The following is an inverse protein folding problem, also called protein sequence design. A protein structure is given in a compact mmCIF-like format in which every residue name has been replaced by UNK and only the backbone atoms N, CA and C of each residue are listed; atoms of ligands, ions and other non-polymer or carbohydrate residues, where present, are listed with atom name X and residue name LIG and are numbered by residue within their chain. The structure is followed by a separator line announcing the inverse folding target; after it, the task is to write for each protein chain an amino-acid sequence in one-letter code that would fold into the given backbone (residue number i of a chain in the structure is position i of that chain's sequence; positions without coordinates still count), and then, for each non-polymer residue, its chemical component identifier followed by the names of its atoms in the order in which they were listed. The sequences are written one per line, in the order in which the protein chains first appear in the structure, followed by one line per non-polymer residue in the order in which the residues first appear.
data_IF_045710721448
#
_entry.id   IF_045710721448
#
_cell.length_a   1.000
_cell.length_b   1.000
_cell.length_c   1.000
_cell.angle_alpha   90.00
_cell.angle_beta   90.00
_cell.angle_gamma   90.00
#
_symmetry.space_group_name_H-M   'P 1'
#
loop_
_entity.id
_entity.type
_entity.pdbx_description
1 polymer ?
#
# COMPACT_ATOMS: atom_id res chain seq x y z
N UNK A 1 -1.14 -32.89 -6.06
CA UNK A 1 -1.89 -32.40 -7.16
C UNK A 1 -2.48 -30.99 -6.13
N UNK A 2 -1.63 -29.97 -6.95
CA UNK A 2 -2.12 -28.65 -7.07
C UNK A 2 -3.70 -28.21 -6.44
N UNK A 3 -4.05 -27.38 -5.58
CA UNK A 3 -5.93 -27.02 -5.42
C UNK A 3 -5.99 -26.02 -6.61
N UNK A 4 -6.95 -26.08 -7.83
CA UNK A 4 -7.55 -24.94 -8.56
C UNK A 4 -7.13 -23.61 -7.81
N UNK A 5 -6.33 -22.37 -8.51
CA UNK A 5 -6.88 -21.79 -7.41
C UNK A 5 -8.24 -20.90 -8.23
N UNK A 6 -8.62 -20.06 -6.82
CA UNK A 6 -10.13 -19.72 -7.03
C UNK A 6 -9.71 -18.47 -8.58
N UNK A 7 -10.83 -18.28 -9.61
CA UNK A 7 -10.46 -17.53 -10.47
C UNK A 7 -10.19 -16.05 -10.62
N UNK A 8 -9.81 -15.57 -10.78
CA UNK A 8 -8.79 -14.13 -10.06
C UNK A 8 -10.40 -13.31 -10.39
N UNK A 9 -10.22 -12.41 -9.48
CA UNK A 9 -11.34 -11.47 -9.05
C UNK A 9 -11.43 -10.12 -9.82
N UNK A 10 -12.70 -9.39 -9.67
CA UNK A 10 -12.63 -8.53 -10.72
C UNK A 10 -11.63 -7.06 -10.15
N UNK A 11 -11.30 -6.71 -11.02
CA UNK A 11 -10.20 -5.20 -11.27
C UNK A 11 -10.45 -4.33 -10.14
N UNK A 12 -10.06 -4.19 -9.39
CA UNK A 12 -10.61 -2.77 -8.35
C UNK A 12 -9.86 -1.84 -8.98
N UNK A 13 -8.08 -2.35 -9.29
CA UNK A 13 -7.67 -0.73 -9.97
C UNK A 13 -7.56 -1.22 -10.88
N UNK A 14 -7.10 0.25 -12.33
CA UNK A 14 -6.04 0.09 -13.35
C UNK A 14 -6.00 1.00 -13.81
N UNK A 15 -4.49 1.25 -13.70
CA UNK A 15 -4.27 2.46 -14.81
C UNK A 15 -3.50 2.54 -15.72
N UNK A 16 -3.97 3.07 -16.73
CA UNK A 16 -3.44 3.37 -18.25
C UNK A 16 -2.59 4.24 -18.68
N UNK A 17 -1.54 3.87 -19.54
CA UNK A 17 -0.72 5.44 -19.52
C UNK A 17 -0.52 6.75 -18.47
N UNK A 18 -0.25 6.14 -17.32
CA UNK A 18 -0.44 7.03 -16.13
C UNK A 18 1.00 7.96 -16.39
N UNK A 19 0.61 9.09 -16.33
CA UNK A 19 1.58 10.48 -16.52
C UNK A 19 1.99 11.12 -14.62
N UNK A 20 2.55 11.41 -14.20
CA UNK A 20 2.86 12.52 -13.01
C UNK A 20 4.23 13.34 -13.10
N UNK A 21 3.86 14.41 -12.53
CA UNK A 21 5.13 15.70 -12.78
C UNK A 21 4.88 16.13 -11.22
N UNK A 22 5.95 16.64 -10.84
CA UNK A 22 6.22 17.79 -9.69
C UNK A 22 6.66 18.77 -10.21
N UNK A 23 5.86 19.58 -10.17
CA UNK A 23 6.15 21.09 -11.60
C UNK A 23 6.30 20.94 -12.85
N UNK A 24 7.92 20.80 -13.40
CA UNK A 24 7.88 20.66 -14.47
C UNK A 24 8.61 19.59 -14.55
N UNK A 25 9.07 18.61 -14.03
CA UNK A 25 9.81 17.73 -13.45
C UNK A 25 9.04 16.10 -14.14
N UNK A 26 9.02 15.45 -14.95
CA UNK A 26 8.21 14.62 -15.62
C UNK A 26 8.66 12.90 -15.03
N UNK A 27 7.95 12.48 -14.02
CA UNK A 27 8.21 11.48 -12.81
C UNK A 27 7.75 10.53 -13.77
N UNK A 28 6.37 10.34 -14.06
CA UNK A 28 5.53 8.85 -14.65
C UNK A 28 5.55 9.03 -16.17
N UNK A 29 6.05 7.80 -16.77
CA UNK A 29 6.17 7.96 -18.22
C UNK A 29 5.28 7.16 -18.77
N UNK A 30 3.83 6.81 -18.57
CA UNK A 30 3.18 5.94 -18.79
C UNK A 30 2.97 4.55 -18.54
N UNK A 31 2.62 4.43 -16.57
CA UNK A 31 2.81 3.65 -16.25
C UNK A 31 1.21 2.98 -16.15
N UNK A 32 1.43 1.59 -16.67
CA UNK A 32 0.32 0.36 -16.82
C UNK A 32 0.53 -0.58 -15.83
N UNK A 33 -0.78 -0.87 -14.82
CA UNK A 33 -0.92 -1.89 -14.23
C UNK A 33 -2.38 -2.18 -13.72
N UNK A 34 -2.70 -3.38 -13.40
CA UNK A 34 -3.84 -3.44 -12.64
C UNK A 34 -3.99 -4.43 -10.98
N UNK A 35 -4.67 -4.16 -10.31
CA UNK A 35 -4.90 -5.13 -9.27
C UNK A 35 -6.36 -5.62 -9.22
N UNK A 36 -6.67 -6.72 -8.71
CA UNK A 36 -7.70 -7.30 -8.10
C UNK A 36 -8.02 -7.69 -7.09
N UNK A 37 -9.77 -7.77 -6.56
CA UNK A 37 -9.80 -7.86 -5.60
C UNK A 37 -9.31 -8.66 -4.79
N UNK A 38 -8.77 -9.05 -3.55
CA UNK A 38 -8.27 -9.55 -2.55
C UNK A 38 -6.49 -9.92 -3.34
N UNK A 39 -6.25 -9.44 -3.81
CA UNK A 39 -4.75 -9.19 -4.21
C UNK A 39 -3.94 -8.70 -3.76
N UNK A 40 -2.77 -9.31 -3.36
CA UNK A 40 -1.22 -7.99 -2.70
C UNK A 40 -0.35 -8.33 -3.92
N UNK A 41 -0.27 -6.98 -4.61
CA UNK A 41 0.73 -6.23 -5.82
C UNK A 41 1.43 -5.96 -4.76
N UNK A 42 2.99 -6.00 -5.08
CA UNK A 42 4.06 -5.01 -5.03
C UNK A 42 4.58 -4.53 -6.01
N UNK A 43 5.03 -3.16 -6.03
CA UNK A 43 5.68 -2.22 -7.08
C UNK A 43 7.32 -2.42 -6.71
N UNK A 44 8.12 -2.95 -7.19
CA UNK A 44 9.20 -3.10 -6.89
C UNK A 44 9.99 -2.11 -7.68
N UNK A 45 11.42 -1.78 -7.28
CA UNK A 45 12.33 -0.59 -8.13
C UNK A 45 13.15 0.09 -7.38
N UNK A 46 14.31 0.46 -7.34
CA UNK A 46 15.31 1.16 -6.94
C UNK A 46 14.90 3.00 -6.94
N UNK A 47 15.37 3.29 -5.37
CA UNK A 47 14.98 4.54 -5.18
C UNK A 47 15.07 5.30 -6.54
N UNK A 48 14.00 6.36 -6.05
CA UNK A 48 13.32 7.19 -7.04
C UNK A 48 12.99 6.63 -8.60
N UNK A 49 12.90 5.23 -8.95
CA UNK A 49 12.52 4.63 -9.69
C UNK A 49 10.68 5.45 -10.49
N UNK A 50 10.23 6.12 -8.98
CA UNK A 50 8.66 6.72 -9.22
C UNK A 50 7.84 5.63 -8.67
N UNK A 51 8.31 4.75 -7.90
CA UNK A 51 7.19 4.15 -7.08
C UNK A 51 6.37 4.71 -5.66
N UNK A 52 6.45 5.55 -5.29
CA UNK A 52 6.13 6.38 -4.41
C UNK A 52 5.04 7.73 -4.82
N UNK A 53 5.86 8.11 -6.37
CA UNK A 53 4.92 8.91 -7.07
C UNK A 53 4.16 8.14 -7.69
N UNK A 54 4.10 6.52 -7.98
CA UNK A 54 3.14 6.28 -8.49
C UNK A 54 1.55 6.07 -7.32
N UNK A 55 1.85 5.54 -6.09
CA UNK A 55 1.03 5.67 -5.19
C UNK A 55 0.08 7.35 -4.85
N UNK A 56 0.92 7.91 -4.95
CA UNK A 56 0.49 9.72 -5.04
C UNK A 56 -0.36 9.64 -5.88
N UNK A 57 -0.03 9.52 -7.46
CA UNK A 57 -0.70 9.78 -8.29
C UNK A 57 -2.45 9.17 -8.47
N UNK A 58 -2.16 7.66 -7.58
CA UNK A 58 -3.45 6.83 -7.52
C UNK A 58 -4.22 7.96 -7.04
N UNK A 59 -4.01 8.44 -5.74
CA UNK A 59 -4.21 9.01 -4.44
C UNK A 59 -4.77 11.20 -5.09
N UNK A 60 -4.10 11.22 -6.19
CA UNK A 60 -4.54 12.82 -6.67
C UNK A 60 -4.02 13.56 -5.23
N UNK A 61 -2.50 13.09 -5.53
CA UNK A 61 -1.48 14.08 -4.49
C UNK A 61 -0.18 14.83 -5.04
N UNK A 62 -0.35 14.61 -6.49
CA UNK A 62 0.73 14.89 -7.20
C UNK A 62 0.00 15.98 -7.95
N UNK A 63 0.77 17.28 -8.29
CA UNK A 63 0.40 18.74 -8.92
C UNK A 63 -0.49 18.16 -10.22
N UNK A 64 0.22 17.58 -11.42
CA UNK A 64 -0.30 17.25 -12.59
C UNK A 64 0.05 15.62 -12.80
N UNK A 65 -1.34 14.72 -13.45
CA UNK A 65 -1.60 13.80 -13.79
C UNK A 65 -2.02 13.78 -15.35
N UNK A 66 -2.33 12.38 -15.86
CA UNK A 66 -2.65 12.44 -17.29
C UNK A 66 -2.69 11.05 -17.15
N UNK A 67 -3.06 10.56 -18.42
CA UNK A 67 -3.67 8.77 -18.61
C UNK A 67 -4.69 8.61 -17.60
N UNK A 68 -5.38 7.46 -17.75
CA UNK A 68 -6.33 7.24 -16.77
C UNK A 68 -6.14 5.89 -15.69
N UNK A 69 -6.91 6.70 -14.64
CA UNK A 69 -6.95 6.01 -12.93
C UNK A 69 -8.44 5.35 -12.63
N UNK A 70 -8.67 3.70 -12.85
CA UNK A 70 -9.73 3.89 -12.77
C UNK A 70 -9.98 2.79 -11.59
N UNK A 71 -10.73 3.36 -10.50
CA UNK A 71 -10.80 2.54 -9.10
C UNK A 71 -12.71 1.79 -9.00
N UNK A 72 -12.89 0.83 -9.07
CA UNK A 72 -14.07 0.03 -9.15
C UNK A 72 -14.93 0.28 -9.93
N UNK A 73 -14.12 0.43 -11.23
CA UNK A 73 -14.59 1.00 -12.71
C UNK A 73 -14.95 2.29 -12.52
N UNK A 74 -14.56 3.02 -11.64
CA UNK A 74 -14.99 4.39 -11.94
C UNK A 74 -13.52 5.48 -12.07
N UNK A 75 -13.46 6.42 -13.32
CA UNK A 75 -12.93 7.13 -13.48
C UNK A 75 -12.41 8.37 -12.08
N UNK A 76 -11.05 8.23 -11.77
CA UNK A 76 -10.23 8.79 -10.65
C UNK A 76 -9.16 9.87 -11.35
N UNK A 77 -9.05 10.13 -12.35
CA UNK A 77 -7.62 11.03 -12.88
C UNK A 77 -7.79 12.10 -12.99
N UNK A 78 -9.09 12.60 -12.53
CA UNK A 78 -8.92 14.35 -12.41
C UNK A 78 -9.70 14.38 -11.01
N UNK A 79 -10.47 13.78 -9.92
CA UNK A 79 -10.73 13.48 -8.66
C UNK A 79 -9.90 14.36 -7.64
N UNK A 80 -10.01 14.79 -7.17
CA UNK A 80 -9.40 15.36 -5.79
C UNK A 80 -9.31 14.22 -4.64
N UNK A 81 -8.39 14.12 -4.03
CA UNK A 81 -8.22 13.06 -3.03
C UNK A 81 -8.96 12.45 -1.88
N UNK A 82 -9.97 13.55 -1.63
CA UNK A 82 -11.09 13.30 -0.45
C UNK A 82 -11.91 12.35 -1.55
N UNK A 83 -12.50 12.32 -2.68
CA UNK A 83 -13.36 11.93 -3.22
C UNK A 83 -12.80 10.50 -3.79
N UNK A 84 -11.75 10.37 -3.90
CA UNK A 84 -10.74 9.06 -4.19
C UNK A 84 -10.72 8.29 -3.02
N UNK A 85 -10.34 8.91 -2.00
CA UNK A 85 -10.48 8.30 -0.82
C UNK A 85 -12.27 7.53 -0.79
N UNK A 86 -13.10 8.34 -0.92
CA UNK A 86 -14.37 7.53 -0.77
C UNK A 86 -14.49 6.53 -2.19
N UNK A 87 -13.91 6.23 -2.71
CA UNK A 87 -14.13 4.99 -3.50
C UNK A 87 -13.40 4.03 -3.05
N UNK A 88 -12.99 4.01 -1.86
CA UNK A 88 -12.78 2.89 -0.88
C UNK A 88 -11.34 2.85 -0.48
N UNK A 89 -10.51 4.05 -1.20
CA UNK A 89 -8.93 3.78 -1.04
C UNK A 89 -8.64 3.68 0.59
N UNK A 90 -7.74 3.51 0.86
CA UNK A 90 -7.24 4.02 2.18
C UNK A 90 -4.90 4.20 1.98
N UNK A 91 -4.77 5.32 2.60
CA UNK A 91 -3.10 5.27 1.99
C UNK A 91 -2.17 5.19 3.25
N UNK A 92 -1.28 4.76 2.72
CA UNK A 92 -0.36 4.52 4.54
C UNK A 92 0.65 5.66 3.61
N UNK A 93 1.03 6.33 4.03
CA UNK A 93 2.95 6.98 3.60
C UNK A 93 3.63 6.47 4.29
N UNK A 94 4.80 6.72 3.36
CA UNK A 94 6.60 6.42 4.21
C UNK A 94 6.30 6.98 6.06
N UNK A 95 6.12 8.33 5.80
CA UNK A 95 6.01 9.51 6.76
C UNK A 95 5.15 8.98 7.73
N UNK A 96 4.53 8.30 7.63
CA UNK A 96 3.23 7.77 8.57
C UNK A 96 1.92 8.67 9.00
N UNK A 97 2.46 9.57 8.84
CA UNK A 97 1.46 10.76 9.20
C UNK A 97 0.88 10.65 10.42
N UNK A 98 1.78 10.19 11.58
CA UNK A 98 0.68 10.48 12.49
C UNK A 98 0.60 11.74 13.16
N UNK A 99 0.05 12.23 14.04
CA UNK A 99 -0.64 13.22 15.21
C UNK A 99 0.46 12.76 16.24
N UNK A 100 1.26 13.65 16.22
CA UNK A 100 2.60 13.24 18.05
C UNK A 100 1.45 13.87 18.77
N UNK A 101 0.49 14.83 19.10
CA UNK A 101 0.15 15.24 20.33
C UNK A 101 -1.00 14.71 20.82
N UNK A 102 -1.45 13.46 19.88
CA UNK A 102 -2.80 12.96 20.03
C UNK A 102 -2.59 11.49 20.55
N UNK A 103 -2.90 10.57 21.58
CA UNK A 103 -3.14 9.62 22.11
C UNK A 103 -3.19 8.85 20.75
N UNK A 104 -2.59 7.38 21.26
CA UNK A 104 -2.90 6.48 19.95
C UNK A 104 -4.04 6.16 19.45
N UNK A 105 -4.96 5.72 20.72
CA UNK A 105 -6.18 5.41 20.39
C UNK A 105 -7.42 7.15 19.64
N UNK A 106 -6.66 8.22 20.01
CA UNK A 106 -7.21 9.52 19.12
C UNK A 106 -6.70 9.10 17.60
N UNK A 107 -5.37 8.65 17.77
CA UNK A 107 -4.92 8.72 16.43
C UNK A 107 -6.05 7.59 15.67
N UNK A 108 -6.43 6.44 16.51
CA UNK A 108 -6.97 5.71 15.60
C UNK A 108 -8.46 6.07 15.10
N UNK A 109 -9.14 6.60 16.14
CA UNK A 109 -10.57 7.01 16.21
C UNK A 109 -10.55 8.65 14.95
N UNK A 110 -9.01 9.16 14.65
CA UNK A 110 -8.98 10.62 13.91
C UNK A 110 -10.11 10.28 12.65
N UNK A 111 -9.75 9.33 11.95
CA UNK A 111 -9.97 9.25 10.09
C UNK A 111 -11.20 9.50 10.32
N UNK A 112 -12.23 10.37 9.13
CA UNK A 112 -13.24 9.79 9.39
C UNK A 112 -13.90 8.54 8.14
N UNK A 113 -14.53 7.33 8.54
CA UNK A 113 -15.10 6.42 7.22
C UNK A 113 -15.16 6.93 5.70
N UNK A 114 -14.52 6.18 5.09
CA UNK A 114 -14.74 6.49 3.55
C UNK A 114 -15.58 5.23 2.87
N UNK A 115 -15.98 4.03 3.41
CA UNK A 115 -16.92 3.34 3.09
C UNK A 115 -17.58 2.40 4.52
N UNK A 116 -18.48 1.65 4.22
CA UNK A 116 -18.95 0.97 5.75
C UNK A 116 -17.50 -0.61 5.75
N UNK A 117 -17.99 -0.93 6.54
CA UNK A 117 -17.38 -1.98 7.10
C UNK A 117 -15.86 -1.70 7.36
N UNK A 118 -15.40 -0.17 8.09
CA UNK A 118 -14.29 0.16 8.90
C UNK A 118 -14.12 -1.17 10.02
N UNK A 119 -12.96 -1.36 10.69
CA UNK A 119 -12.46 -2.15 11.70
C UNK A 119 -12.69 -1.84 13.19
N UNK A 120 -13.57 -2.23 13.62
CA UNK A 120 -13.49 -1.76 15.59
C UNK A 120 -12.26 -1.76 16.10
N UNK A 121 -12.09 -0.73 17.28
CA UNK A 121 -10.88 -1.35 18.17
C UNK A 121 -10.72 -2.67 18.42
N UNK A 122 -11.59 -3.42 18.95
CA UNK A 122 -11.50 -4.76 19.45
C UNK A 122 -11.26 -5.80 18.35
N UNK A 123 -11.02 -5.04 17.05
CA UNK A 123 -10.81 -6.24 15.65
C UNK A 123 -9.70 -5.20 15.65
N UNK A 124 -9.14 -4.42 15.49
CA UNK A 124 -7.59 -3.77 15.79
C UNK A 124 -6.68 -4.37 16.56
N UNK A 125 -7.06 -4.36 17.89
CA UNK A 125 -6.34 -4.31 19.06
C UNK A 125 -5.03 -5.97 19.00
N UNK A 126 -6.20 -6.95 18.53
CA UNK A 126 -5.69 -8.43 18.57
C UNK A 126 -4.78 -8.38 17.64
N UNK A 127 -4.54 -7.84 16.42
CA UNK A 127 -3.64 -7.41 15.38
C UNK A 127 -2.19 -6.59 15.67
N UNK A 128 -2.50 -5.89 16.72
CA UNK A 128 -1.61 -4.68 16.98
C UNK A 128 -1.95 -4.70 18.59
N UNK A 129 -1.19 -5.57 19.29
CA UNK A 129 -1.53 -5.75 21.06
C UNK A 129 -0.30 -4.56 21.50
N UNK A 130 0.77 -4.42 20.81
CA UNK A 130 1.40 -2.67 21.75
C UNK A 130 0.38 -1.52 21.08
N UNK A 131 -0.17 -1.35 20.02
CA UNK A 131 -1.07 -0.11 20.42
C UNK A 131 -2.28 0.08 21.59
N UNK A 132 -2.50 -1.23 22.00
CA UNK A 132 -3.35 -1.32 23.01
C UNK A 132 -3.12 -1.08 24.16
N UNK A 133 -1.48 -1.69 24.27
CA UNK A 133 -0.89 -0.98 25.50
C UNK A 133 -0.31 -0.28 26.04
N UNK A 134 -0.60 0.66 24.87
CA UNK A 134 -0.15 2.25 24.31
C UNK A 134 -1.07 3.15 24.23
N UNK A 135 -2.33 2.77 24.70
CA UNK A 135 -3.64 3.63 24.01
C UNK A 135 -4.06 5.10 24.20
N UNK A 136 -3.70 5.27 25.54
CA UNK A 136 -3.22 6.52 26.17
C UNK A 136 -1.58 7.56 26.05
N UNK A 137 -1.10 7.00 25.77
CA UNK A 137 0.56 7.61 25.33
C UNK A 137 0.26 8.55 23.78
N UNK A 138 0.89 9.78 24.15
CA UNK A 138 0.46 10.46 23.02
C UNK A 138 1.50 9.67 22.08
N UNK A 139 0.70 10.01 20.74
CA UNK A 139 1.56 9.45 19.52
C UNK A 139 2.96 9.64 19.10
N UNK A 140 3.90 10.48 19.63
CA UNK A 140 5.19 11.22 19.57
C UNK A 140 5.90 10.66 20.59
N UNK A 141 6.12 9.45 21.38
CA UNK A 141 5.74 9.11 21.98
C UNK A 141 5.94 7.31 21.76
N UNK A 142 5.97 6.66 20.81
CA UNK A 142 5.73 5.84 20.57
C UNK A 142 6.99 5.51 19.42
N UNK A 143 7.31 4.29 19.76
CA UNK A 143 8.70 3.73 18.95
C UNK A 143 8.43 3.71 17.54
N UNK A 144 9.43 4.08 16.79
CA UNK A 144 9.22 3.91 15.26
C UNK A 144 8.49 3.12 14.54
N UNK A 145 8.21 1.68 14.71
CA UNK A 145 7.64 0.90 14.64
C UNK A 145 6.17 0.77 15.19
N UNK A 146 5.99 1.23 16.46
CA UNK A 146 4.47 1.10 16.96
C UNK A 146 3.67 2.32 16.28
N UNK A 147 4.44 3.20 15.61
CA UNK A 147 3.52 4.76 14.65
C UNK A 147 3.51 3.51 13.71
N UNK A 148 4.66 3.09 12.78
CA UNK A 148 4.20 2.19 11.62
C UNK A 148 2.90 1.49 11.64
N UNK A 149 2.74 0.52 12.77
CA UNK A 149 1.65 -0.21 12.96
C UNK A 149 0.31 0.53 13.57
N UNK A 150 0.53 1.64 14.21
CA UNK A 150 -0.64 2.93 14.12
C UNK A 150 -1.13 3.67 12.91
N UNK A 151 -0.49 3.66 11.83
CA UNK A 151 -0.39 4.00 10.36
C UNK A 151 -1.33 3.45 9.80
N UNK A 152 -0.73 2.41 9.57
CA UNK A 152 -1.77 0.94 9.17
C UNK A 152 -3.02 0.84 9.62
N UNK A 153 -3.35 1.02 10.94
CA UNK A 153 -4.04 0.51 11.56
C UNK A 153 -5.26 1.40 11.59
N UNK A 154 -4.81 3.15 11.17
CA UNK A 154 -5.90 4.05 11.48
C UNK A 154 -6.52 3.86 9.99
N UNK A 155 -6.26 3.52 8.65
CA UNK A 155 -6.38 3.17 7.25
C UNK A 155 -7.46 1.73 7.58
N UNK A 156 -7.04 0.99 8.44
CA UNK A 156 -8.18 0.34 8.56
C UNK A 156 -9.54 0.23 9.19
N UNK A 157 -9.48 1.25 9.93
CA UNK A 157 -10.85 1.99 10.82
C UNK A 157 -11.63 2.77 9.66
N UNK A 158 -10.85 2.86 8.41
CA UNK A 158 -12.22 4.00 7.72
C UNK A 158 -12.89 3.18 6.60
N UNK A 159 -12.95 1.52 6.65
CA UNK A 159 -13.82 1.18 5.78
C UNK A 159 -12.96 0.70 4.27
N UNK A 160 -11.71 1.53 4.14
CA UNK A 160 -11.10 0.88 2.99
C UNK A 160 -11.04 -0.17 2.93
N UNK A 161 -11.50 -0.91 1.63
CA UNK A 161 -11.14 -2.17 0.70
C UNK A 161 -9.97 -2.30 -0.17
N UNK A 162 -9.37 -1.13 -0.66
CA UNK A 162 -8.10 -1.09 -1.48
C UNK A 162 -6.78 -0.09 -0.47
N UNK A 163 -6.04 -0.93 -0.19
CA UNK A 163 -4.94 -0.13 0.72
C UNK A 163 -3.85 0.03 -0.14
N UNK A 164 -3.15 1.31 -0.19
CA UNK A 164 -1.93 1.38 -0.73
C UNK A 164 -1.08 1.95 0.60
N UNK A 165 0.05 1.32 0.18
CA UNK A 165 1.51 1.04 1.23
C UNK A 165 2.23 1.57 0.59
N UNK A 166 3.00 2.33 1.58
CA UNK A 166 4.68 3.50 0.94
C UNK A 166 5.67 2.72 1.85
N UNK A 167 6.42 1.93 1.63
CA UNK A 167 7.80 1.58 2.36
C UNK A 167 7.34 1.52 3.92
N UNK A 168 6.43 0.65 3.98
CA UNK A 168 5.96 0.24 5.47
C UNK A 168 6.65 -0.66 6.20
N UNK A 169 7.97 -1.41 5.90
CA UNK A 169 8.78 -2.22 6.43
C UNK A 169 10.16 -1.73 6.86
N UNK A 170 10.41 -0.33 6.30
CA UNK A 170 11.90 0.79 6.01
C UNK A 170 11.88 0.89 7.64
N UNK A 171 13.57 0.40 8.09
CA UNK A 171 14.46 1.01 8.83
C UNK A 171 13.38 0.32 10.26
N UNK A 172 12.86 -0.66 10.44
CA UNK A 172 11.94 -1.41 11.18
C UNK A 172 12.46 -2.31 11.85
N UNK A 173 12.74 -2.51 13.24
CA UNK A 173 13.05 -3.92 13.85
C UNK A 173 12.30 -4.91 13.42
N UNK A 174 13.21 -6.35 13.34
CA UNK A 174 12.66 -7.68 12.64
C UNK A 174 11.31 -8.11 13.33
N UNK A 175 11.05 -7.76 14.46
CA UNK A 175 10.22 -7.88 15.61
C UNK A 175 8.69 -7.37 14.61
N UNK A 176 8.96 -6.46 14.32
CA UNK A 176 7.61 -5.28 13.81
C UNK A 176 7.25 -5.60 12.79
N UNK A 177 8.44 -5.71 11.67
CA UNK A 177 8.13 -6.54 10.06
C UNK A 177 7.51 -7.63 9.92
N UNK A 178 7.88 -8.36 11.17
CA UNK A 178 7.08 -9.96 11.15
C UNK A 178 5.38 -9.68 11.39
N UNK A 179 5.48 -8.70 12.58
CA UNK A 179 4.38 -8.55 12.85
C UNK A 179 3.30 -7.72 11.81
N UNK A 180 3.67 -6.53 10.95
CA UNK A 180 3.31 -6.19 10.00
C UNK A 180 3.11 -7.37 8.75
N UNK A 181 3.50 -7.95 8.78
CA UNK A 181 3.62 -9.26 7.24
C UNK A 181 2.73 -10.06 7.85
N UNK A 182 2.26 -10.54 8.95
CA UNK A 182 0.96 -10.89 9.57
C UNK A 182 -0.26 -10.82 9.72
N UNK A 183 -0.14 -8.98 9.37
CA UNK A 183 -1.16 -8.02 9.67
C UNK A 183 -1.77 -8.06 8.05
N UNK A 184 -0.85 -7.58 7.27
CA UNK A 184 -1.30 -8.12 5.63
C UNK A 184 -1.60 -9.71 5.37
N UNK A 185 -1.33 -10.72 5.35
CA UNK A 185 -2.03 -11.69 5.14
C UNK A 185 -3.35 -11.68 6.04
N UNK A 186 -3.50 -11.40 7.47
CA UNK A 186 -4.58 -11.31 7.56
C UNK A 186 -5.69 -10.63 7.54
N UNK A 187 -5.34 -9.36 6.60
CA UNK A 187 -6.02 -8.32 5.99
C UNK A 187 -6.53 -9.13 4.45
N UNK A 188 -5.81 -9.59 3.76
CA UNK A 188 -5.76 -10.51 2.60
C UNK A 188 -6.46 -11.29 2.71
N UNK A 189 -6.68 -12.27 3.64
CA UNK A 189 -7.54 -13.51 4.14
C UNK A 189 -9.27 -12.69 4.47
N UNK A 190 -9.18 -11.54 4.85
CA UNK A 190 -10.41 -11.06 4.94
C UNK A 190 -10.69 -10.15 3.84
N UNK A 191 -10.28 -10.49 2.61
CA UNK A 191 -10.67 -10.08 1.37
C UNK A 191 -10.36 -8.68 0.93
N UNK A 192 -9.91 -7.91 2.15
CA UNK A 192 -8.79 -6.99 1.44
C UNK A 192 -7.72 -6.99 0.52
N UNK A 193 -7.60 -5.69 -0.16
CA UNK A 193 -6.99 -5.76 -1.45
C UNK A 193 -5.21 -4.75 -1.02
N UNK A 194 -4.36 -5.26 -1.75
CA UNK A 194 -3.45 -4.11 -1.04
C UNK A 194 -2.13 -4.08 -2.16
N UNK A 195 -2.00 -2.72 -2.27
CA UNK A 195 -1.01 -2.59 -3.70
C UNK A 195 0.59 -1.76 -2.54
N UNK A 196 1.41 -2.55 -2.54
CA UNK A 196 2.29 -1.89 -1.78
C UNK A 196 3.69 -1.76 -2.94
N UNK A 197 4.19 -0.56 -1.87
CA UNK A 197 5.75 -0.51 -2.53
C UNK A 197 6.93 -0.53 -1.32
N UNK A 198 7.92 -1.60 -2.15
CA UNK A 198 9.08 -2.14 -0.70
C UNK A 198 10.20 -2.18 -1.80
N UNK A 199 10.65 -1.50 -0.98
CA UNK A 199 12.48 -1.89 -1.14
C UNK A 199 13.04 -3.21 -0.43
N UNK A 200 12.45 -3.57 0.45
CA UNK A 200 12.29 -4.52 0.98
C UNK A 200 12.02 -5.96 1.03
N UNK A 201 12.84 -6.60 -0.57
CA UNK A 201 12.53 -8.11 -1.02
C UNK A 201 11.99 -8.61 0.10
N UNK A 202 12.65 -9.06 0.80
CA UNK A 202 12.50 -10.28 1.81
C UNK A 202 11.12 -10.43 2.63
N UNK A 203 10.57 -8.88 3.02
CA UNK A 203 9.47 -8.92 3.11
C UNK A 203 8.57 -9.09 2.11
N UNK A 204 8.69 -8.20 0.93
CA UNK A 204 7.38 -8.33 0.06
C UNK A 204 6.78 -9.93 -0.49
N UNK A 205 8.10 -10.83 -1.10
CA UNK A 205 8.52 -11.65 -1.57
C UNK A 205 7.27 -12.54 -1.05
N UNK A 206 7.03 -13.27 0.42
CA UNK A 206 6.20 -14.02 0.92
C UNK A 206 5.12 -13.59 0.92
N UNK A 207 4.73 -12.50 0.63
CA UNK A 207 3.35 -11.43 0.80
C UNK A 207 2.39 -11.48 -0.50
N UNK A 208 3.26 -11.11 -1.49
CA UNK A 208 2.81 -10.51 -2.85
C UNK A 208 2.71 -11.74 -3.37
N UNK A 209 0.73 -11.68 -3.99
CA UNK A 209 0.80 -12.51 -5.55
C UNK A 209 1.31 -12.53 -6.88
N UNK A 210 1.96 -11.00 -7.30
CA UNK A 210 1.89 -10.56 -8.36
C UNK A 210 2.83 -9.17 -8.03
N UNK A 211 3.72 -9.26 -8.97
CA UNK A 211 4.44 -7.96 -8.67
C UNK A 211 5.34 -7.58 -10.32
N UNK A 212 5.11 -5.74 -9.99
CA UNK A 212 5.56 -4.83 -11.02
C UNK A 212 6.93 -4.39 -10.94
N UNK A 213 7.65 -4.46 -12.17
CA UNK A 213 9.31 -3.74 -11.86
C UNK A 213 8.94 -2.50 -11.99
N UNK A 214 9.52 -1.38 -11.44
CA UNK A 214 9.23 -0.14 -11.75
C UNK A 214 10.88 0.94 -12.01
N UNK A 215 11.43 1.33 -13.15
CA UNK A 215 12.72 1.75 -13.41
C UNK A 215 12.29 3.27 -14.53
N UNK A 216 13.13 3.97 -14.30
CA UNK A 216 12.74 5.82 -14.45
C UNK A 216 11.40 5.90 -14.89
N UNK A 217 10.13 5.69 -14.26
CA UNK A 217 8.92 5.83 -13.95
C UNK A 217 8.31 4.80 -15.03
N UNK A 218 8.68 3.89 -15.45
CA UNK A 218 7.96 3.03 -16.37
C UNK A 218 7.74 1.45 -15.59
N UNK A 219 6.78 0.95 -16.25
CA UNK A 219 6.51 -0.41 -16.22
C UNK A 219 8.02 -1.40 -16.51
N UNK A 220 8.70 -1.69 -16.05
CA UNK A 220 9.57 -2.91 -17.36
C UNK A 220 9.24 -4.15 -17.25
N UNK A 221 8.60 -4.35 -16.25
CA UNK A 221 8.62 -6.44 -16.17
C UNK A 221 7.07 -6.81 -15.13
N UNK A 222 6.33 -7.50 -15.16
CA UNK A 222 5.04 -7.90 -14.62
C UNK A 222 5.13 -9.19 -14.32
N UNK A 223 5.15 -9.95 -13.17
CA UNK A 223 4.94 -11.41 -13.24
C UNK A 223 4.37 -11.91 -11.54
N UNK A 224 3.86 -13.26 -12.26
CA UNK A 224 3.20 -13.85 -10.59
C UNK A 224 4.62 -14.39 -9.62
N UNK A 225 4.34 -14.47 -8.46
CA UNK A 225 4.85 -14.49 -7.46
C UNK A 225 5.19 -15.90 -7.76
N UNK A 226 4.52 -16.93 -8.24
CA UNK A 226 4.81 -18.13 -8.44
C UNK A 226 6.39 -18.32 -9.63
N UNK A 227 6.30 -17.57 -10.64
CA UNK A 227 7.57 -16.57 -11.38
C UNK A 227 8.69 -16.08 -10.33
N UNK A 228 8.62 -15.79 -9.24
CA UNK A 228 9.52 -15.31 -8.58
C UNK A 228 11.08 -15.97 -8.74
N UNK A 229 11.32 -17.00 -8.46
CA UNK A 229 12.76 -17.67 -8.34
C UNK A 229 13.66 -17.70 -10.43
N UNK A 230 12.64 -17.67 -10.59
CA UNK A 230 13.04 -17.55 -12.44
C UNK A 230 13.42 -16.27 -12.56
N UNK A 231 13.00 -15.08 -12.20
CA UNK A 231 13.28 -13.81 -12.50
C UNK A 231 14.58 -12.84 -11.22
N UNK A 232 14.80 -14.43 -10.34
CA UNK A 232 15.74 -13.53 -9.38
C UNK A 232 17.14 -12.57 -9.98
N UNK A 233 17.47 -13.63 -11.40
CA UNK A 233 18.64 -13.12 -11.52
C UNK A 233 18.61 -11.35 -12.33
N UNK A 234 17.33 -11.23 -13.18
CA UNK A 234 17.22 -10.22 -13.22
C UNK A 234 16.47 -9.46 -12.09
N UNK A 235 16.02 -9.63 -11.00
CA UNK A 235 15.50 -8.55 -9.85
C UNK A 235 17.23 -8.25 -9.55
N UNK A 236 17.98 -9.33 -9.45
CA UNK A 236 19.04 -9.00 -9.03
C UNK A 236 20.25 -7.84 -9.65
N UNK A 237 19.83 -7.63 -11.13
CA UNK A 237 20.30 -6.34 -11.57
C UNK A 237 19.76 -5.09 -11.81
N UNK A 238 18.29 -5.40 -11.81
CA UNK A 238 17.30 -4.36 -11.44
C UNK A 238 17.22 -3.57 -10.14
N UNK A 239 17.18 -4.19 -8.84
CA UNK A 239 17.29 -4.00 -7.64
C UNK A 239 18.74 -3.58 -6.92
N UNK A 240 19.43 -4.26 -7.77
CA UNK A 240 21.09 -3.93 -7.03
C UNK A 240 21.00 -4.73 -5.31
N UNK A 241 19.99 -5.91 -5.27
CA UNK A 241 20.54 -6.80 -4.08
C UNK A 241 21.20 -8.34 -4.22
#
# INVERSE_FOLDING_TARGET
MAEPQPAPGPELLRLTGLHAWYGESHILHGIDLHVRRGEVVTLLGRNGAGRTTTLKAIMGLVGRRSGSVRINGTEAVALPPHRIAHLGLGYCPEERGIFASLSCEENLLLPPPVAAGGMSLDEIYPMFPNLKARRTSPGGRLSGGEQQMLAVARILRTGATLLLLDEISEGLAPVIVQALAQAIRLLRDKGLTVLMVEQNFRFAAPLADRFYVIEHGQVIEHFDARELEARRAMLHEVLGV
#
